data_IF_346989910509
#
_entry.id   IF_346989910509
#
_cell.length_a   1.000
_cell.length_b   1.000
_cell.length_c   1.000
_cell.angle_alpha   90.00
_cell.angle_beta   90.00
_cell.angle_gamma   90.00
#
_symmetry.space_group_name_H-M   'P 1'
#
loop_
_entity.id
_entity.type
_entity.pdbx_description
1 polymer ?
#
# COMPACT_ATOMS: atom_id res chain seq x y z
N UNK A 1 -6.20 6.71 23.29
CA UNK A 1 -6.35 7.45 21.76
C UNK A 1 -7.04 9.08 22.42
N UNK A 2 -6.41 10.01 21.84
CA UNK A 2 -7.02 11.92 21.93
C UNK A 2 -8.14 11.84 21.08
N UNK A 3 -9.28 12.18 21.73
CA UNK A 3 -10.62 12.46 21.49
C UNK A 3 -10.05 13.08 19.75
N UNK A 4 -9.30 14.27 19.66
CA UNK A 4 -9.23 15.02 18.15
C UNK A 4 -8.47 13.99 17.43
N UNK A 5 -8.24 12.58 17.46
CA UNK A 5 -7.39 11.56 16.67
C UNK A 5 -8.88 10.62 16.51
N UNK A 6 -9.65 10.81 17.22
CA UNK A 6 -11.14 9.90 16.37
C UNK A 6 -12.29 11.00 15.73
N UNK A 7 -11.69 11.85 15.37
CA UNK A 7 -12.83 13.18 14.56
C UNK A 7 -11.34 12.82 12.97
N UNK A 8 -12.26 12.11 12.09
CA UNK A 8 -12.19 11.20 10.69
C UNK A 8 -11.49 13.11 10.04
N UNK A 9 -12.25 14.10 9.97
CA UNK A 9 -11.90 15.09 9.15
C UNK A 9 -10.24 16.10 9.51
N UNK A 10 -10.13 15.71 11.13
CA UNK A 10 -8.59 15.99 11.49
C UNK A 10 -7.65 14.90 10.91
N UNK A 11 -8.21 13.83 10.87
CA UNK A 11 -7.07 12.48 10.15
C UNK A 11 -7.05 13.11 9.05
N UNK A 12 -7.76 13.23 8.02
CA UNK A 12 -7.84 13.43 6.53
C UNK A 12 -6.67 14.84 6.47
N UNK A 13 -6.79 15.59 7.36
CA UNK A 13 -6.03 16.55 7.55
C UNK A 13 -4.38 15.76 7.68
N UNK A 14 -4.10 15.61 9.04
CA UNK A 14 -2.76 14.95 9.35
C UNK A 14 -2.27 13.96 8.51
N UNK A 15 -2.82 13.04 7.48
CA UNK A 15 -2.79 12.34 6.83
C UNK A 15 -2.01 13.13 5.56
N UNK A 16 -2.87 13.73 4.83
CA UNK A 16 -2.61 14.57 3.29
C UNK A 16 -0.93 15.26 4.04
N UNK A 17 -1.24 16.11 5.43
CA UNK A 17 0.53 16.16 5.57
C UNK A 17 1.45 15.21 5.79
N UNK A 18 1.13 13.98 6.36
CA UNK A 18 2.00 12.74 6.50
C UNK A 18 2.37 12.34 4.50
N UNK A 19 1.32 12.57 3.44
CA UNK A 19 1.76 11.81 2.26
C UNK A 19 2.66 13.04 1.70
N UNK A 20 2.40 14.59 1.77
CA UNK A 20 3.06 15.75 1.54
C UNK A 20 5.04 15.65 1.84
N UNK A 21 4.89 14.95 3.00
CA UNK A 21 6.21 15.39 3.52
C UNK A 21 6.61 13.99 3.81
N UNK A 22 6.08 13.39 3.77
CA UNK A 22 6.88 11.82 4.55
C UNK A 22 6.24 10.30 4.21
N UNK A 23 5.26 10.42 2.59
CA UNK A 23 5.15 9.38 2.00
C UNK A 23 5.61 7.79 2.17
N UNK A 24 6.92 7.56 2.53
CA UNK A 24 7.24 6.38 3.25
C UNK A 24 6.35 5.94 4.87
N UNK A 25 5.96 6.88 4.96
CA UNK A 25 4.97 6.71 7.34
C UNK A 25 4.15 6.06 7.02
N UNK A 26 3.02 6.73 5.60
CA UNK A 26 1.61 6.85 5.43
C UNK A 26 1.81 5.06 6.25
N UNK A 27 2.30 3.72 5.44
CA UNK A 27 1.94 2.40 6.02
C UNK A 27 2.25 1.95 7.40
N UNK A 28 2.84 2.80 7.88
CA UNK A 28 3.46 2.61 9.35
C UNK A 28 2.42 2.96 10.43
N UNK A 29 1.91 4.40 9.88
CA UNK A 29 0.73 5.41 10.28
C UNK A 29 -0.79 4.52 10.05
N UNK A 30 -1.32 4.10 8.70
CA UNK A 30 -2.16 2.70 8.47
C UNK A 30 -2.24 1.42 9.70
N UNK A 31 -1.08 1.10 9.79
CA UNK A 31 -0.68 -0.06 10.83
C UNK A 31 -1.18 0.55 12.48
N UNK A 32 -0.73 1.91 12.57
CA UNK A 32 -1.25 2.19 14.01
C UNK A 32 -2.47 1.70 15.07
N UNK A 33 -3.54 1.79 13.99
CA UNK A 33 -5.14 1.71 14.49
C UNK A 33 -5.89 1.50 13.24
N UNK A 34 -7.24 1.18 13.64
CA UNK A 34 -7.78 0.43 12.34
C UNK A 34 -8.81 2.23 12.14
N UNK A 35 -9.03 3.09 13.04
CA UNK A 35 -9.50 4.06 12.87
C UNK A 35 -8.40 5.21 12.16
N UNK A 36 -7.46 4.54 11.42
CA UNK A 36 -6.30 5.27 10.79
C UNK A 36 -6.12 4.79 9.79
N UNK A 37 -6.47 3.59 9.26
CA UNK A 37 -5.99 2.68 8.64
C UNK A 37 -6.99 2.96 6.97
N UNK A 38 -8.02 3.59 7.07
CA UNK A 38 -9.10 3.29 5.92
C UNK A 38 -8.18 5.18 5.40
N UNK A 39 -7.82 6.36 6.16
CA UNK A 39 -7.78 7.50 5.15
C UNK A 39 -6.06 7.32 5.25
N UNK A 40 -5.28 6.32 5.80
CA UNK A 40 -3.76 6.04 5.40
C UNK A 40 -3.91 5.63 4.13
N UNK A 41 -4.68 4.56 4.07
CA UNK A 41 -4.79 3.48 2.43
C UNK A 41 -5.11 4.49 2.08
N UNK A 42 -6.37 5.34 1.75
CA UNK A 42 -6.83 6.27 0.70
C UNK A 42 -5.67 7.45 0.10
N UNK A 43 -4.90 7.83 1.26
CA UNK A 43 -3.75 8.13 0.80
C UNK A 43 -2.23 7.50 0.15
N UNK A 44 -2.11 6.79 0.25
CA UNK A 44 -1.13 5.35 -0.18
C UNK A 44 -1.33 4.85 -1.24
N UNK A 45 -2.97 4.77 -1.64
CA UNK A 45 -2.86 4.08 -3.14
C UNK A 45 -3.69 4.96 -3.97
N UNK A 46 -3.59 6.34 -3.67
CA UNK A 46 -4.04 7.13 -4.59
C UNK A 46 -3.01 7.72 -5.75
N UNK A 47 -2.09 7.60 -5.36
CA UNK A 47 -1.19 7.64 -7.26
C UNK A 47 0.03 6.61 -6.39
N UNK A 48 -0.12 5.28 -7.28
CA UNK A 48 1.29 4.72 -7.35
C UNK A 48 1.73 4.73 -8.43
N UNK A 49 3.27 4.89 -8.60
CA UNK A 49 4.36 5.14 -9.93
C UNK A 49 4.61 3.66 -10.41
N UNK A 50 4.26 2.72 -9.67
CA UNK A 50 4.76 1.33 -10.28
C UNK A 50 3.50 0.54 -10.02
N UNK A 51 3.34 -0.70 -10.98
CA UNK A 51 1.98 -1.75 -10.78
C UNK A 51 3.15 -2.86 -9.34
N UNK A 52 3.94 -2.72 -9.41
CA UNK A 52 4.68 -3.14 -8.34
C UNK A 52 3.64 -3.57 -6.78
N UNK A 53 3.42 -2.78 -6.23
CA UNK A 53 2.31 -2.97 -4.84
C UNK A 53 1.20 -3.72 -5.61
N UNK A 54 0.61 -3.16 -6.63
CA UNK A 54 -1.00 -4.23 -6.97
C UNK A 54 -0.50 -5.43 -7.12
N UNK A 55 0.56 -5.94 -7.41
CA UNK A 55 1.31 -7.50 -8.06
C UNK A 55 1.22 -7.98 -6.35
N UNK A 56 1.88 -7.23 -5.51
CA UNK A 56 2.29 -7.66 -4.56
C UNK A 56 1.03 -8.13 -3.44
N UNK A 57 -0.60 -7.11 -3.87
CA UNK A 57 -1.55 -7.73 -3.06
C UNK A 57 -2.48 -8.84 -3.61
N UNK A 58 -1.54 -9.78 -5.04
CA UNK A 58 -2.37 -10.64 -5.19
C UNK A 58 -1.57 -12.22 -4.39
N UNK A 59 -1.78 -13.24 -4.63
CA UNK A 59 -1.60 -14.54 -3.69
C UNK A 59 0.00 -14.52 -3.74
N UNK A 60 0.95 -15.02 -2.77
CA UNK A 60 2.22 -14.69 -2.49
C UNK A 60 2.79 -15.66 -3.69
N UNK A 61 1.91 -16.86 -4.40
CA UNK A 61 2.51 -17.97 -5.07
C UNK A 61 2.59 -17.64 -6.85
N UNK A 62 1.54 -16.30 -6.58
CA UNK A 62 1.89 -15.74 -8.11
C UNK A 62 3.14 -15.26 -8.53
N UNK A 63 3.87 -14.42 -7.56
CA UNK A 63 4.82 -13.32 -7.90
C UNK A 63 5.72 -13.82 -7.41
N UNK A 64 7.49 -13.30 -7.38
CA UNK A 64 8.15 -13.34 -7.10
C UNK A 64 9.55 -12.20 -6.88
N UNK A 65 10.27 -11.91 -6.37
CA UNK A 65 10.79 -10.92 -6.52
C UNK A 65 12.42 -11.32 -6.56
N UNK A 66 12.46 -10.69 -7.87
CA UNK A 66 14.22 -11.11 -8.77
C UNK A 66 14.98 -9.80 -8.95
N UNK A 67 15.95 -10.21 -9.25
CA UNK A 67 17.29 -9.07 -9.22
C UNK A 67 17.89 -9.14 -10.79
N UNK A 68 17.66 -8.20 -11.42
CA UNK A 68 18.27 -8.07 -12.95
C UNK A 68 19.84 -8.76 -12.61
N UNK A 69 20.62 -8.68 -13.77
CA UNK A 69 22.15 -9.01 -13.92
C UNK A 69 22.87 -7.10 -12.99
N UNK A 70 21.80 -6.47 -13.29
CA UNK A 70 22.88 -4.88 -12.75
C UNK A 70 22.01 -4.75 -11.30
N UNK A 71 21.02 -5.37 -10.57
CA UNK A 71 20.95 -5.24 -9.08
C UNK A 71 19.38 -4.93 -8.62
N UNK A 72 19.03 -4.06 -10.09
CA UNK A 72 17.66 -3.67 -9.96
C UNK A 72 16.51 -4.89 -9.46
N UNK A 73 15.47 -4.15 -8.83
CA UNK A 73 14.30 -5.77 -8.65
C UNK A 73 13.44 -5.40 -9.45
N UNK A 74 12.94 -6.72 -9.72
CA UNK A 74 11.46 -6.40 -10.25
C UNK A 74 10.64 -7.72 -10.24
N UNK A 75 9.50 -7.89 -10.72
CA UNK A 75 8.54 -8.61 -10.07
C UNK A 75 8.49 -9.64 -11.24
N UNK A 76 8.57 -11.01 -11.19
CA UNK A 76 8.04 -12.00 -12.08
C UNK A 76 6.97 -12.88 -11.90
N UNK A 77 6.33 -13.29 -12.46
CA UNK A 77 4.98 -13.95 -12.49
C UNK A 77 5.99 -15.49 -12.41
N UNK A 78 5.36 -16.14 -11.46
CA UNK A 78 5.75 -17.81 -10.87
C UNK A 78 4.83 -18.53 -12.36
N UNK A 79 3.81 -18.48 -12.12
CA UNK A 79 2.96 -19.21 -12.81
C UNK A 79 1.70 -18.16 -13.96
N UNK A 80 0.81 -18.83 -14.86
CA UNK A 80 0.08 -17.61 -14.94
C UNK A 80 -1.05 -17.10 -14.31
N UNK A 81 -1.54 -15.60 -14.21
CA UNK A 81 -3.04 -15.88 -13.63
C UNK A 81 -4.10 -15.95 -13.93
N UNK A 82 -4.65 -17.09 -12.91
CA UNK A 82 -5.80 -17.40 -13.22
C UNK A 82 -7.02 -16.00 -12.95
N UNK A 83 -8.32 -16.68 -13.66
CA UNK A 83 -9.68 -15.88 -12.54
C UNK A 83 -9.70 -15.68 -11.38
N UNK A 84 -8.73 -16.89 -10.57
CA UNK A 84 -9.32 -16.74 -8.85
C UNK A 84 -7.89 -15.95 -8.40
N UNK A 85 -7.44 -15.81 -8.74
CA UNK A 85 -6.45 -14.66 -8.16
C UNK A 85 -7.02 -13.55 -8.51
N UNK A 86 -7.60 -12.67 -9.13
CA UNK A 86 -8.29 -11.96 -9.17
C UNK A 86 -9.80 -11.68 -8.18
N UNK A 87 -10.40 -12.58 -7.40
CA UNK A 87 -11.31 -12.67 -6.93
C UNK A 87 -11.06 -11.65 -5.34
N UNK A 88 -10.34 -11.26 -5.37
CA UNK A 88 -10.47 -10.58 -3.97
C UNK A 88 -10.55 -8.98 -4.30
N UNK A 89 -10.83 -8.70 -5.49
CA UNK A 89 -10.54 -7.51 -6.22
C UNK A 89 -12.20 -6.92 -6.69
#
# INVERSE_FOLDING_TARGET
>A
MHYALQITDILIIVVAYIDDAWPSDLPAFARTCRLFMHPALDALWRIQSDLAPLIMTMPSDLWLEEKTGKGRPYLAFQREPRPADWARF
#
